data_IF_954618749308
#
_entry.id   IF_954618749308
#
_cell.length_a   1.000
_cell.length_b   1.000
_cell.length_c   1.000
_cell.angle_alpha   90.00
_cell.angle_beta   90.00
_cell.angle_gamma   90.00
#
_symmetry.space_group_name_H-M   'P 1'
#
loop_
_entity.id
_entity.type
_entity.pdbx_description
1 polymer ?
#
# COMPACT_ATOMS: atom_id res chain seq x y z
N UNK A 1 5.84 41.98 46.38
CA UNK A 1 5.01 43.50 46.53
C UNK A 1 6.28 44.30 47.02
N UNK A 2 7.53 43.92 47.93
CA UNK A 2 8.64 45.03 47.84
C UNK A 2 9.58 44.92 46.58
N UNK A 3 9.41 44.37 46.07
CA UNK A 3 10.92 43.99 44.89
C UNK A 3 10.06 45.24 43.68
N UNK A 4 9.30 44.39 43.79
CA UNK A 4 8.44 45.70 42.40
C UNK A 4 8.16 47.35 42.68
N UNK A 5 7.81 47.36 44.07
CA UNK A 5 8.09 48.99 44.79
C UNK A 5 9.73 49.52 44.68
N UNK A 6 10.44 48.47 44.49
CA UNK A 6 12.29 48.86 44.87
C UNK A 6 12.25 49.39 43.44
N UNK A 7 12.14 48.36 42.36
CA UNK A 7 12.20 48.42 41.31
C UNK A 7 11.88 49.84 40.44
N UNK A 8 10.55 50.01 41.23
CA UNK A 8 9.93 51.46 40.66
C UNK A 8 10.58 52.66 41.34
N UNK A 9 11.40 52.39 42.60
CA UNK A 9 11.70 53.86 43.09
C UNK A 9 13.37 54.06 42.32
N UNK A 10 13.66 52.85 41.72
CA UNK A 10 15.24 52.85 41.31
C UNK A 10 15.20 53.79 39.91
N UNK A 11 13.84 53.26 39.33
CA UNK A 11 13.67 53.88 37.84
C UNK A 11 12.42 54.98 37.34
N UNK A 12 12.41 55.45 38.61
CA UNK A 12 11.10 56.48 38.69
C UNK A 12 10.99 56.97 37.80
N UNK A 13 11.99 57.94 37.67
CA UNK A 13 12.21 58.61 36.26
C UNK A 13 11.58 58.42 34.88
N UNK A 14 11.89 56.93 34.62
CA UNK A 14 11.72 56.29 33.20
C UNK A 14 10.60 55.69 33.55
N UNK A 15 9.93 55.39 34.67
CA UNK A 15 8.76 55.12 34.98
C UNK A 15 7.63 56.29 34.74
N UNK A 16 7.46 57.43 35.08
CA UNK A 16 7.09 58.33 34.85
C UNK A 16 6.95 58.88 33.48
N UNK A 17 8.45 58.87 32.48
CA UNK A 17 8.35 59.02 31.41
C UNK A 17 7.41 58.31 30.43
N UNK A 18 7.86 56.55 30.88
CA UNK A 18 7.02 55.48 30.38
C UNK A 18 5.24 55.95 30.49
N UNK A 19 4.92 56.49 31.45
CA UNK A 19 3.63 56.64 32.01
C UNK A 19 2.84 57.98 31.17
N UNK A 20 3.78 58.92 31.33
CA UNK A 20 3.86 59.99 30.43
C UNK A 20 3.20 59.45 29.11
N UNK A 21 4.62 59.06 28.42
CA UNK A 21 4.52 58.66 27.20
C UNK A 21 2.92 57.84 26.54
N UNK A 22 2.42 56.93 27.59
CA UNK A 22 1.44 56.20 27.38
C UNK A 22 0.57 57.12 27.87
N UNK A 23 -0.14 57.98 28.32
CA UNK A 23 -1.37 58.57 28.54
C UNK A 23 -1.18 59.56 27.68
N UNK A 24 0.13 60.11 26.80
CA UNK A 24 0.04 61.17 25.51
C UNK A 24 -0.31 60.25 24.53
N UNK A 25 0.11 58.94 24.28
CA UNK A 25 -0.36 58.02 23.21
C UNK A 25 -2.17 57.96 23.10
N UNK A 26 -2.22 57.16 24.53
CA UNK A 26 -3.83 57.06 25.05
C UNK A 26 -4.48 58.67 24.43
N UNK A 27 -4.05 59.62 24.98
CA UNK A 27 -4.73 60.98 24.45
C UNK A 27 -5.07 61.16 22.95
N UNK A 28 -4.04 61.03 22.31
CA UNK A 28 -3.85 61.04 20.99
C UNK A 28 -4.75 60.31 19.89
N UNK A 29 -4.72 59.28 20.29
CA UNK A 29 -5.42 57.94 19.86
C UNK A 29 -7.13 58.63 20.31
N UNK A 30 -7.32 58.68 21.29
CA UNK A 30 -8.67 59.06 22.21
C UNK A 30 -9.10 60.70 21.50
N UNK A 31 -8.29 61.52 20.96
CA UNK A 31 -9.23 62.56 20.46
C UNK A 31 -9.06 62.67 19.06
N UNK A 32 -8.11 62.49 18.53
CA UNK A 32 -8.47 62.38 17.11
C UNK A 32 -8.22 61.83 16.70
N UNK A 33 -9.70 61.51 15.37
CA UNK A 33 -10.77 61.15 14.94
C UNK A 33 -10.07 60.45 13.18
N UNK A 34 -8.93 61.07 13.48
CA UNK A 34 -8.02 60.79 11.88
C UNK A 34 -6.71 59.36 12.02
N UNK A 35 -6.28 59.42 13.30
CA UNK A 35 -5.60 58.67 14.03
C UNK A 35 -6.59 57.17 14.57
N UNK A 36 -7.48 57.41 15.28
CA UNK A 36 -8.75 56.23 15.18
C UNK A 36 -8.78 55.12 14.28
N UNK A 37 -8.43 56.12 12.97
CA UNK A 37 -8.93 55.37 11.77
C UNK A 37 -8.03 54.28 10.99
N UNK A 38 -6.54 55.03 11.58
CA UNK A 38 -5.28 54.28 10.68
C UNK A 38 -5.12 53.73 11.85
N UNK A 39 -5.47 53.61 13.06
CA UNK A 39 -5.00 52.47 14.57
C UNK A 39 -6.07 51.57 14.09
N UNK A 40 -7.54 51.65 13.80
CA UNK A 40 -8.11 50.30 13.18
C UNK A 40 -7.65 49.69 11.68
N UNK A 41 -7.17 50.07 10.95
CA UNK A 41 -6.19 49.83 9.71
C UNK A 41 -5.35 48.95 10.58
N UNK A 42 -4.75 49.33 10.99
CA UNK A 42 -3.53 48.49 11.17
C UNK A 42 -3.76 47.35 12.32
N UNK A 43 -5.04 47.50 12.93
CA UNK A 43 -5.24 46.35 14.02
C UNK A 43 -5.83 45.40 12.82
N UNK A 44 -6.34 45.94 11.84
CA UNK A 44 -7.86 44.86 10.76
C UNK A 44 -6.88 44.29 10.23
N UNK A 45 -5.43 44.69 9.32
CA UNK A 45 -4.97 44.53 8.90
C UNK A 45 -3.71 43.25 9.43
N UNK A 46 -3.80 43.42 10.79
CA UNK A 46 -3.35 42.36 11.77
C UNK A 46 -3.98 41.33 12.03
N UNK A 47 -4.98 41.66 12.61
CA UNK A 47 -6.00 40.64 12.43
C UNK A 47 -6.18 39.94 11.46
N UNK A 48 -6.68 40.25 10.23
CA UNK A 48 -6.49 39.34 8.80
C UNK A 48 -5.45 38.72 8.83
N UNK A 49 -4.33 38.98 9.02
CA UNK A 49 -3.19 38.16 9.14
C UNK A 49 -3.34 36.93 10.03
N UNK A 50 -3.59 37.13 11.25
CA UNK A 50 -4.01 35.87 12.36
C UNK A 50 -4.59 35.22 11.89
N UNK A 51 -6.12 35.57 11.25
CA UNK A 51 -7.37 34.91 11.17
C UNK A 51 -6.59 34.44 9.57
N UNK A 52 -6.09 34.57 8.80
CA UNK A 52 -5.75 33.79 7.65
C UNK A 52 -4.60 32.59 7.95
N UNK A 53 -3.64 32.90 8.62
CA UNK A 53 -2.46 31.86 9.08
C UNK A 53 -3.90 31.12 9.94
N UNK A 54 -4.28 31.38 11.07
CA UNK A 54 -5.18 30.44 11.69
C UNK A 54 -5.89 29.19 10.93
N UNK A 55 -6.72 29.83 9.81
CA UNK A 55 -7.75 29.28 9.20
C UNK A 55 -6.89 28.49 7.94
N UNK A 56 -5.39 28.19 7.83
CA UNK A 56 -4.65 27.48 6.74
C UNK A 56 -4.11 26.30 7.75
N UNK A 57 -4.27 26.33 9.21
CA UNK A 57 -3.57 25.26 9.78
C UNK A 57 -4.68 24.60 9.88
N UNK A 58 -6.09 25.12 10.18
CA UNK A 58 -7.18 24.46 10.55
C UNK A 58 -7.59 23.71 8.95
N UNK A 59 -7.16 24.62 8.33
CA UNK A 59 -7.84 23.59 6.31
C UNK A 59 -7.11 22.62 6.57
N UNK A 60 -5.82 22.56 6.61
CA UNK A 60 -4.87 21.12 5.94
C UNK A 60 -5.44 19.79 7.05
N UNK A 61 -5.74 20.44 8.60
CA UNK A 61 -6.21 19.19 9.39
C UNK A 61 -7.51 18.85 9.03
N UNK A 62 -8.61 19.44 8.70
CA UNK A 62 -10.17 19.11 8.35
C UNK A 62 -9.34 18.93 6.67
N UNK A 63 -8.48 18.28 6.15
CA UNK A 63 -8.80 18.28 4.75
C UNK A 63 -8.21 16.83 4.64
N UNK A 64 -7.18 16.30 5.84
CA UNK A 64 -7.14 15.19 6.04
C UNK A 64 -8.33 14.36 6.55
N UNK A 65 -8.60 15.35 7.39
CA UNK A 65 -10.00 14.63 7.88
C UNK A 65 -11.26 14.38 6.84
N UNK A 66 -11.56 15.12 6.16
CA UNK A 66 -12.75 14.57 5.35
C UNK A 66 -12.20 13.91 4.48
N UNK A 67 -10.36 13.58 3.96
CA UNK A 67 -10.33 12.72 3.11
C UNK A 67 -10.50 11.13 3.21
N UNK A 68 -9.83 11.00 4.70
CA UNK A 68 -9.94 10.09 5.41
C UNK A 68 -11.84 9.74 5.69
N UNK A 69 -12.78 10.25 6.05
CA UNK A 69 -14.28 10.22 5.78
C UNK A 69 -14.61 9.98 4.23
N UNK A 70 -14.68 10.14 3.31
CA UNK A 70 -14.69 10.09 1.92
C UNK A 70 -13.94 8.48 1.50
N UNK A 71 -12.60 8.68 1.83
CA UNK A 71 -12.42 6.96 1.56
C UNK A 71 -13.52 6.02 2.31
N UNK A 72 -14.06 6.33 3.37
CA UNK A 72 -14.76 5.31 4.31
C UNK A 72 -16.07 5.53 3.67
N UNK A 73 -16.56 6.24 3.39
CA UNK A 73 -17.80 6.63 2.95
C UNK A 73 -17.86 5.61 1.28
N UNK A 74 -16.89 6.02 0.60
CA UNK A 74 -16.88 4.91 -0.55
C UNK A 74 -16.31 3.85 -0.61
N UNK A 75 -15.32 3.07 0.26
CA UNK A 75 -15.60 1.99 0.48
C UNK A 75 -16.89 1.31 1.30
N UNK A 76 -17.72 2.11 2.04
CA UNK A 76 -19.15 1.86 2.32
C UNK A 76 -20.32 1.27 1.19
N UNK A 77 -20.09 2.54 -0.16
CA UNK A 77 -20.83 2.59 -1.09
C UNK A 77 -19.85 1.50 -1.95
N UNK A 78 -19.25 1.53 -1.84
CA UNK A 78 -18.45 -0.36 -2.47
C UNK A 78 -19.22 -1.69 -2.48
N UNK A 79 -19.62 -1.30 -1.07
CA UNK A 79 -19.88 -2.98 -0.50
C UNK A 79 -21.15 -2.93 -0.64
N UNK A 80 -21.87 -1.57 -0.73
CA UNK A 80 -23.49 -1.70 -0.76
C UNK A 80 -23.71 -2.15 -2.49
N UNK A 81 -22.92 -1.70 -3.41
CA UNK A 81 -23.19 -1.88 -4.89
C UNK A 81 -22.32 -3.69 -5.18
N UNK A 82 -21.73 -3.85 -4.37
CA UNK A 82 -21.23 -5.44 -4.81
C UNK A 82 -22.39 -6.15 -4.03
N UNK A 83 -22.99 -5.64 -3.06
CA UNK A 83 -24.46 -6.14 -2.10
C UNK A 83 -25.12 -6.24 -2.68
N UNK A 84 -25.73 -4.92 -3.74
CA UNK A 84 -26.74 -5.32 -4.76
C UNK A 84 -26.45 -6.08 -6.44
N UNK A 85 -25.02 -5.91 -6.24
CA UNK A 85 -24.87 -7.01 -8.03
C UNK A 85 -25.31 -8.55 -7.28
N UNK A 86 -24.58 -9.08 -6.04
CA UNK A 86 -25.28 -10.04 -5.66
C UNK A 86 -26.21 -10.56 -5.44
N UNK A 87 -26.99 -9.81 -5.12
CA UNK A 87 -28.30 -9.59 -4.67
C UNK A 87 -29.37 -10.11 -6.58
N UNK A 88 -28.61 -9.19 -7.33
CA UNK A 88 -29.35 -8.98 -8.95
C UNK A 88 -28.83 -10.77 -9.46
N UNK A 89 -27.48 -11.39 -8.82
CA UNK A 89 -26.85 -12.56 -9.80
C UNK A 89 -27.62 -13.61 -8.69
N UNK A 90 -28.20 -13.53 -7.37
CA UNK A 90 -28.83 -14.67 -6.64
C UNK A 90 -30.37 -14.82 -6.58
N UNK A 91 -30.69 -13.76 -7.47
CA UNK A 91 -32.24 -13.86 -7.39
C UNK A 91 -32.77 -15.32 -7.93
N UNK A 92 -31.98 -15.97 -8.49
CA UNK A 92 -32.50 -17.62 -8.63
C UNK A 92 -32.25 -18.39 -7.14
N UNK A 93 -32.27 -17.78 -6.25
CA UNK A 93 -31.88 -18.56 -5.32
C UNK A 93 -32.27 -18.19 -3.98
N UNK A 94 -33.42 -18.61 -3.59
CA UNK A 94 -33.99 -17.53 -2.63
C UNK A 94 -33.67 -18.04 -0.93
N UNK A 95 -32.23 -17.22 -0.48
CA UNK A 95 -31.88 -17.49 0.55
C UNK A 95 -33.02 -16.46 1.58
N UNK A 96 -33.23 -17.86 2.32
CA UNK A 96 -34.40 -17.60 2.99
C UNK A 96 -33.82 -16.83 4.68
N UNK A 97 -32.53 -16.76 5.01
CA UNK A 97 -32.32 -16.12 6.10
C UNK A 97 -31.85 -14.81 5.85
N UNK A 98 -32.39 -13.80 6.74
CA UNK A 98 -32.06 -12.30 6.79
C UNK A 98 -31.47 -11.58 7.35
N UNK A 99 -29.88 -13.01 7.78
CA UNK A 99 -28.79 -12.21 7.68
C UNK A 99 -28.41 -12.07 6.79
N UNK A 100 -28.07 -10.82 6.41
CA UNK A 100 -27.09 -10.01 5.46
C UNK A 100 -25.73 -10.90 5.49
N UNK A 101 -25.31 -12.01 5.05
CA UNK A 101 -24.29 -12.55 4.62
C UNK A 101 -23.07 -11.31 4.16
N UNK A 102 -22.55 -10.84 4.79
CA UNK A 102 -21.83 -9.19 4.64
C UNK A 102 -20.19 -10.25 3.98
N UNK A 103 -20.62 -10.87 2.45
CA UNK A 103 -19.62 -11.17 1.86
C UNK A 103 -18.28 -10.65 1.44
N UNK A 104 -18.16 -9.01 1.43
CA UNK A 104 -16.60 -8.57 1.15
C UNK A 104 -16.64 -7.26 2.40
N UNK A 105 -15.69 -6.89 2.17
CA UNK A 105 -15.31 -5.91 3.08
C UNK A 105 -13.87 -4.85 1.89
N UNK A 106 -14.36 -3.80 2.46
CA UNK A 106 -13.26 -2.78 1.39
C UNK A 106 -12.50 -1.92 2.46
N UNK A 107 -11.38 -2.03 2.51
CA UNK A 107 -10.21 -1.35 3.39
C UNK A 107 -9.56 -0.40 2.38
N UNK A 108 -9.59 0.92 2.81
CA UNK A 108 -8.81 2.21 2.15
C UNK A 108 -7.50 1.63 2.25
N UNK A 109 -6.68 2.24 1.23
CA UNK A 109 -5.04 2.33 1.44
C UNK A 109 -4.41 2.93 0.64
N UNK A 110 -3.47 3.89 0.85
CA UNK A 110 -3.14 4.91 0.24
C UNK A 110 -1.45 3.99 -0.21
N UNK A 111 -1.66 4.08 -1.86
CA UNK A 111 -0.37 3.88 -2.52
C UNK A 111 0.78 4.21 -1.92
N UNK A 112 2.03 3.94 -2.28
CA UNK A 112 3.20 4.46 -1.54
C UNK A 112 4.34 4.14 -3.28
N UNK A 113 4.34 3.52 -3.47
CA UNK A 113 4.81 2.88 -4.28
C UNK A 113 4.03 2.86 -5.83
N UNK A 114 4.62 2.55 -7.09
CA UNK A 114 4.26 1.91 -8.55
C UNK A 114 4.95 1.42 -9.39
N UNK A 115 5.16 0.97 -10.24
CA UNK A 115 5.91 1.29 -11.40
C UNK A 115 4.60 0.66 -12.78
N UNK A 116 5.27 1.60 -13.61
CA UNK A 116 4.63 1.38 -15.24
C UNK A 116 5.31 0.81 -16.34
N UNK A 117 6.56 1.05 -16.38
CA UNK A 117 7.00 0.79 -17.48
C UNK A 117 8.21 -0.26 -17.22
N UNK A 118 7.70 -1.58 -16.51
CA UNK A 118 8.21 -2.48 -16.26
C UNK A 118 7.87 -3.96 -16.86
N UNK A 119 8.02 -4.82 -17.28
CA UNK A 119 7.54 -5.91 -18.00
C UNK A 119 7.20 -6.43 -16.80
N UNK A 120 6.99 -6.56 -15.13
CA UNK A 120 6.41 -6.95 -13.96
C UNK A 120 6.26 -5.98 -13.12
N UNK A 121 5.07 -5.21 -13.38
CA UNK A 121 4.49 -3.95 -13.01
C UNK A 121 4.43 -4.38 -10.99
N UNK A 122 4.60 -3.65 -9.77
CA UNK A 122 4.02 -3.93 -8.51
C UNK A 122 3.59 -2.31 -8.10
N UNK A 123 3.05 -2.84 -7.22
CA UNK A 123 2.38 -1.73 -6.40
C UNK A 123 2.36 -1.76 -4.69
N UNK A 124 3.03 -1.41 -3.94
CA UNK A 124 2.92 -1.06 -2.45
C UNK A 124 2.15 -0.01 -2.05
N UNK A 125 0.68 -0.38 -1.07
CA UNK A 125 0.38 0.25 -0.33
C UNK A 125 0.24 0.13 1.47
N UNK A 126 0.38 1.59 1.71
CA UNK A 126 0.52 1.56 3.45
C UNK A 126 -0.46 0.72 4.34
N UNK A 127 -0.88 -0.57 3.86
CA UNK A 127 -1.42 -1.72 4.76
C UNK A 127 -0.92 -2.80 4.55
N UNK A 128 -1.02 -3.76 5.71
CA UNK A 128 -0.31 -4.89 5.89
C UNK A 128 -1.26 -6.07 6.74
N UNK A 129 -0.75 -7.14 7.50
CA UNK A 129 -1.46 -7.92 7.72
C UNK A 129 -1.73 -7.73 9.10
N UNK A 130 -1.46 -6.52 10.23
CA UNK A 130 -1.78 -5.69 11.03
C UNK A 130 -3.46 -5.03 10.79
N UNK A 131 -3.58 -4.63 9.42
CA UNK A 131 -4.88 -4.09 9.11
C UNK A 131 -5.96 -5.48 8.21
N UNK A 132 -5.06 -6.72 8.59
CA UNK A 132 -6.35 -7.78 8.06
C UNK A 132 -6.38 -7.61 6.64
N UNK A 133 -5.19 -7.50 5.85
CA UNK A 133 -4.61 -7.78 4.53
C UNK A 133 -3.82 -9.23 4.65
N UNK A 134 -4.35 -10.32 3.69
CA UNK A 134 -3.64 -11.10 3.03
C UNK A 134 -3.46 -11.19 1.63
N UNK A 135 -2.60 -12.54 1.12
CA UNK A 135 -2.11 -12.45 -0.17
C UNK A 135 -3.40 -13.17 -0.53
N UNK A 136 -3.86 -12.68 -2.04
CA UNK A 136 -5.17 -13.56 -2.77
C UNK A 136 -5.92 -12.09 -2.90
N UNK A 137 -5.72 -11.11 -1.74
CA UNK A 137 -7.12 -10.15 -1.76
C UNK A 137 -6.69 -9.20 -2.84
N UNK A 138 -8.07 -9.28 -3.57
CA UNK A 138 -8.04 -7.99 -4.68
C UNK A 138 -7.94 -6.55 -4.16
N UNK A 139 -7.24 -6.28 -5.27
CA UNK A 139 -7.32 -4.62 -5.47
C UNK A 139 -7.58 -3.49 -5.93
N UNK A 140 -8.83 -2.54 -5.92
CA UNK A 140 -9.44 -2.20 -6.84
C UNK A 140 -9.26 -0.18 -6.83
N UNK A 141 -9.22 0.58 -7.39
CA UNK A 141 -9.06 1.68 -7.58
C UNK A 141 -11.19 2.40 -7.47
N UNK A 142 -11.41 3.25 -7.45
CA UNK A 142 -12.75 3.90 -7.96
C UNK A 142 -12.98 4.05 -9.39
N UNK A 143 -11.70 3.75 -10.04
CA UNK A 143 -12.43 3.85 -11.34
C UNK A 143 -12.13 2.53 -12.09
N UNK A 144 -11.38 1.22 -11.31
CA UNK A 144 -11.43 -0.33 -12.08
C UNK A 144 -10.35 -0.95 -10.97
N UNK A 145 -10.23 -1.77 -12.02
CA UNK A 145 -9.30 -3.20 -10.97
C UNK A 145 -7.75 -2.59 -11.24
N UNK A 146 -7.11 -2.96 -9.54
CA UNK A 146 -5.51 -2.73 -9.78
C UNK A 146 -5.47 -3.63 -10.15
N UNK A 147 -5.27 -4.49 -9.15
CA UNK A 147 -4.26 -6.18 -9.09
C UNK A 147 -4.71 -6.53 -8.20
N UNK A 148 -3.96 -7.31 -7.39
CA UNK A 148 -4.10 -8.55 -6.21
C UNK A 148 -3.24 -8.31 -5.41
N UNK A 149 -3.48 -8.40 -3.91
CA UNK A 149 -1.94 -8.09 -3.01
C UNK A 149 -1.28 -10.06 -3.15
N UNK A 150 -0.04 -9.75 -3.21
CA UNK A 150 1.09 -10.79 -3.60
C UNK A 150 1.38 -11.58 -2.27
N UNK A 151 1.82 -10.36 -1.46
CA UNK A 151 2.73 -10.91 0.15
C UNK A 151 2.30 -9.74 0.73
N UNK A 152 2.21 -9.87 1.56
CA UNK A 152 2.09 -8.53 3.29
C UNK A 152 3.66 -8.78 4.54
N UNK A 153 3.56 -7.18 4.88
CA UNK A 153 4.50 -7.56 5.29
C UNK A 153 3.64 -7.16 7.08
N UNK A 154 3.63 -6.59 8.22
CA UNK A 154 3.14 -6.18 9.70
C UNK A 154 2.06 -4.62 8.84
N UNK A 155 2.88 -3.54 8.11
CA UNK A 155 2.45 -2.48 7.84
C UNK A 155 1.94 -2.36 6.27
N UNK A 156 3.28 -2.99 5.62
CA UNK A 156 2.25 -2.37 4.33
C UNK A 156 2.73 -4.25 3.17
N UNK A 157 2.10 -3.99 2.04
CA UNK A 157 1.52 -5.33 1.38
C UNK A 157 2.35 -4.36 -0.01
N UNK A 158 2.47 -5.55 -0.56
CA UNK A 158 2.98 -6.12 -1.99
C UNK A 158 1.36 -6.33 -2.90
N UNK A 159 1.26 -5.72 -4.34
CA UNK A 159 0.33 -5.86 -4.76
C UNK A 159 0.88 -5.84 -6.46
N UNK A 160 1.08 -7.43 -7.19
CA UNK A 160 0.80 -7.49 -7.99
C UNK A 160 -0.46 -6.89 -9.03
N UNK A 161 -0.36 -6.01 -9.93
CA UNK A 161 -0.77 -5.27 -10.78
C UNK A 161 -1.54 -5.96 -11.99
N UNK A 162 -2.50 -5.26 -12.42
CA UNK A 162 -3.18 -5.92 -14.12
C UNK A 162 -1.98 -5.77 -15.16
N UNK A 163 -1.11 -4.68 -14.92
CA UNK A 163 0.17 -4.55 -15.61
C UNK A 163 1.62 -5.56 -15.49
N UNK A 164 1.24 -6.51 -14.99
CA UNK A 164 2.11 -7.62 -14.49
C UNK A 164 1.76 -8.60 -15.69
N UNK A 165 2.78 -8.76 -16.68
CA UNK A 165 2.98 -10.19 -17.93
C UNK A 165 2.07 -11.40 -17.47
N UNK A 166 2.35 -11.94 -16.07
CA UNK A 166 1.82 -13.34 -15.39
C UNK A 166 0.59 -12.95 -14.75
N UNK A 167 -0.08 -12.10 -14.92
CA UNK A 167 -1.45 -11.31 -13.90
C UNK A 167 -2.76 -12.14 -15.24
N UNK A 168 -3.41 -12.92 -15.02
CA UNK A 168 -4.74 -13.15 -15.15
C UNK A 168 -5.70 -12.68 -14.62
N UNK A 169 -6.79 -12.11 -15.03
CA UNK A 169 -7.95 -11.49 -14.23
C UNK A 169 -9.10 -12.01 -14.65
N UNK A 170 -9.85 -13.23 -14.27
CA UNK A 170 -11.51 -13.59 -15.07
C UNK A 170 -12.50 -12.55 -15.23
N UNK A 171 -12.34 -11.86 -16.30
CA UNK A 171 -13.58 -11.04 -16.61
C UNK A 171 -14.56 -11.65 -17.42
N UNK A 172 -15.18 -10.75 -18.05
CA UNK A 172 -16.52 -11.14 -18.47
C UNK A 172 -16.90 -9.89 -19.11
N UNK A 173 -17.78 -9.92 -20.43
CA UNK A 173 -18.13 -8.49 -20.99
C UNK A 173 -19.77 -8.58 -20.70
N UNK A 174 -20.27 -7.11 -20.09
CA UNK A 174 -21.04 -7.18 -19.38
C UNK A 174 -22.67 -7.27 -19.93
N UNK A 175 -22.33 -6.82 -20.75
CA UNK A 175 -23.88 -7.05 -22.25
C UNK A 175 -24.23 -8.30 -22.39
N UNK A 176 -23.41 -9.45 -22.57
CA UNK A 176 -24.05 -10.98 -23.05
C UNK A 176 -23.63 -12.14 -22.25
N UNK A 177 -22.39 -11.21 -20.72
CA UNK A 177 -21.83 -12.32 -19.96
C UNK A 177 -21.12 -13.20 -20.35
N UNK A 178 -20.28 -13.16 -21.55
CA UNK A 178 -19.07 -14.24 -21.91
C UNK A 178 -18.42 -14.26 -21.24
N UNK A 179 -17.57 -15.09 -20.78
CA UNK A 179 -16.51 -14.96 -19.99
C UNK A 179 -15.65 -15.14 -20.98
N UNK A 180 -14.31 -14.48 -20.08
CA UNK A 180 -13.09 -14.53 -20.91
C UNK A 180 -11.43 -14.32 -20.26
N UNK A 181 -10.66 -13.54 -20.20
CA UNK A 181 -9.21 -13.48 -19.25
C UNK A 181 -8.61 -12.30 -19.95
N UNK A 182 -8.42 -11.38 -18.85
CA UNK A 182 -7.96 -10.22 -19.43
C UNK A 182 -6.06 -10.22 -18.78
N UNK A 183 -5.09 -9.96 -19.63
CA UNK A 183 -3.89 -10.34 -19.18
C UNK A 183 -3.04 -8.58 -20.25
N UNK A 184 -2.43 -8.33 -19.39
CA UNK A 184 -1.30 -7.02 -19.92
C UNK A 184 -0.42 -7.73 -21.29
N UNK A 185 -0.52 -6.69 -22.33
CA UNK A 185 0.62 -7.42 -23.67
C UNK A 185 1.93 -6.81 -23.07
N UNK A 186 2.31 -6.08 -22.11
CA UNK A 186 3.88 -5.47 -21.84
C UNK A 186 3.85 -4.12 -22.76
N UNK A 187 3.07 -4.19 -23.57
CA UNK A 187 3.66 -2.79 -24.37
C UNK A 187 3.08 -1.42 -23.76
N UNK A 188 1.41 -1.20 -23.41
CA UNK A 188 1.18 0.15 -22.61
C UNK A 188 0.44 -0.10 -21.99
N UNK A 189 0.66 0.98 -20.74
CA UNK A 189 -0.08 0.56 -19.16
C UNK A 189 -1.50 1.00 -19.61
N UNK A 190 -2.09 1.84 -20.69
CA UNK A 190 -3.53 1.89 -20.71
C UNK A 190 -4.16 1.17 -21.49
N UNK A 191 -3.96 0.27 -21.94
CA UNK A 191 -4.34 -1.61 -22.92
C UNK A 191 -3.96 -2.71 -22.09
N UNK A 192 -4.62 -3.55 -22.18
CA UNK A 192 -4.65 -4.84 -22.01
C UNK A 192 -5.42 -5.61 -23.42
N UNK A 193 -5.25 -6.93 -23.06
CA UNK A 193 -5.96 -7.95 -24.22
C UNK A 193 -6.87 -9.05 -23.27
N UNK A 194 -8.34 -9.08 -23.37
CA UNK A 194 -9.12 -9.46 -23.46
C UNK A 194 -8.89 -11.44 -24.67
N UNK A 195 -8.88 -12.07 -24.29
CA UNK A 195 -8.60 -13.58 -24.31
C UNK A 195 -9.21 -14.64 -24.27
N UNK A 196 -8.95 -15.85 -24.75
CA UNK A 196 -10.18 -16.68 -24.70
C UNK A 196 -11.91 -16.70 -25.01
N UNK A 197 -12.36 -15.96 -25.59
CA UNK A 197 -13.46 -15.57 -25.78
C UNK A 197 -13.69 -16.41 -27.51
N UNK A 198 -14.39 -17.26 -27.48
CA UNK A 198 -14.74 -18.05 -28.83
C UNK A 198 -15.22 -17.15 -30.09
N UNK A 199 -15.04 -17.68 -31.19
CA UNK A 199 -14.65 -16.38 -32.44
C UNK A 199 -16.41 -16.34 -33.12
N UNK A 200 -17.05 -17.35 -32.19
CA UNK A 200 -18.45 -17.22 -32.67
C UNK A 200 -19.33 -16.39 -31.86
N UNK A 201 -18.68 -15.61 -31.18
CA UNK A 201 -19.99 -14.46 -30.20
C UNK A 201 -19.67 -13.36 -30.73
N UNK A 202 -20.54 -12.77 -30.42
CA UNK A 202 -20.42 -11.24 -30.52
C UNK A 202 -19.92 -10.27 -29.74
N UNK A 203 -18.87 -9.66 -30.40
CA UNK A 203 -17.94 -8.63 -29.29
C UNK A 203 -17.96 -6.70 -29.90
N UNK A 204 -18.09 -6.17 -29.26
CA UNK A 204 -18.31 -4.58 -29.96
C UNK A 204 -17.50 -3.95 -29.33
N UNK A 205 -16.97 -2.59 -29.97
CA UNK A 205 -16.21 -1.96 -29.69
C UNK A 205 -17.33 -1.03 -28.76
N UNK A 206 -16.66 -0.31 -27.36
CA UNK A 206 -17.79 0.23 -26.55
C UNK A 206 -17.63 -0.70 -25.52
N UNK A 207 -17.95 -2.33 -26.04
CA UNK A 207 -18.33 -3.32 -25.08
C UNK A 207 -17.48 -2.48 -23.27
N UNK A 208 -18.62 -2.87 -22.34
CA UNK A 208 -17.69 -2.57 -21.02
C UNK A 208 -17.42 -4.56 -20.67
N UNK A 209 -16.29 -4.06 -20.40
CA UNK A 209 -15.48 -5.56 -19.34
C UNK A 209 -15.41 -5.30 -18.21
N UNK A 210 -16.20 -6.65 -17.28
CA UNK A 210 -16.42 -6.44 -15.81
C UNK A 210 -15.53 -7.80 -15.42
N UNK A 211 -15.48 -7.97 -13.87
CA UNK A 211 -14.99 -8.89 -13.11
C UNK A 211 -16.04 -10.29 -13.29
N UNK A 212 -15.72 -11.50 -13.51
CA UNK A 212 -16.50 -12.49 -13.59
C UNK A 212 -17.04 -12.88 -12.09
N UNK A 213 -16.13 -12.81 -11.54
CA UNK A 213 -16.48 -13.52 -10.08
C UNK A 213 -15.95 -14.71 -9.73
N UNK A 214 -15.29 -14.83 -10.87
CA UNK A 214 -14.98 -17.10 -10.70
C UNK A 214 -13.55 -16.83 -9.70
N UNK A 215 -13.37 -17.75 -8.93
CA UNK A 215 -12.57 -17.93 -8.36
C UNK A 215 -12.30 -17.09 -6.86
N UNK A 216 -13.24 -16.33 -6.49
CA UNK A 216 -13.37 -15.63 -5.53
C UNK A 216 -12.63 -14.04 -4.99
N UNK A 217 -11.97 -14.10 -5.76
CA UNK A 217 -10.64 -13.14 -5.41
C UNK A 217 -11.17 -11.24 -5.47
N UNK A 218 -11.75 -11.88 -6.65
CA UNK A 218 -12.26 -10.24 -7.02
C UNK A 218 -13.79 -10.80 -6.93
N UNK A 219 -14.91 -9.48 -6.53
CA UNK A 219 -16.06 -9.47 -6.46
C UNK A 219 -16.54 -9.27 -7.63
N UNK A 220 -17.67 -10.27 -8.65
CA UNK A 220 -18.37 -10.09 -9.84
C UNK A 220 -18.91 -8.87 -10.14
N UNK A 221 -18.66 -8.43 -10.97
CA UNK A 221 -19.07 -7.07 -12.15
C UNK A 221 -18.38 -5.76 -11.33
N UNK A 222 -17.16 -5.83 -11.06
CA UNK A 222 -16.10 -4.86 -11.42
C UNK A 222 -15.64 -4.24 -12.32
N UNK A 223 -15.90 -2.86 -12.73
CA UNK A 223 -14.79 -2.47 -13.92
C UNK A 223 -13.55 -3.33 -14.10
N UNK A 224 -13.58 -3.53 -15.41
CA UNK A 224 -11.79 -3.49 -15.69
C UNK A 224 -11.65 -2.38 -17.52
N UNK A 225 -12.65 -2.41 -17.92
CA UNK A 225 -12.02 -1.15 -19.10
C UNK A 225 -13.10 -1.73 -20.38
N UNK A 226 -12.80 -1.13 -21.06
CA UNK A 226 -13.78 -0.69 -22.22
C UNK A 226 -12.85 -1.72 -24.01
N UNK A 227 -13.61 -2.43 -24.27
CA UNK A 227 -13.66 -2.98 -25.42
C UNK A 227 -13.36 -1.57 -26.71
N UNK A 228 -11.88 -1.87 -27.25
CA UNK A 228 -11.25 -0.50 -28.27
C UNK A 228 -11.20 -0.90 -29.40
N UNK A 229 -10.65 -2.14 -29.51
CA UNK A 229 -10.40 -2.99 -30.81
C UNK A 229 -11.01 -4.28 -30.72
N UNK A 230 -11.58 -5.08 -31.98
CA UNK A 230 -11.97 -6.46 -31.76
C UNK A 230 -11.31 -7.36 -33.04
N UNK A 231 -9.97 -8.23 -32.53
CA UNK A 231 -9.10 -8.69 -33.70
C UNK A 231 -9.43 -9.72 -33.66
N UNK A 232 -9.61 -10.48 -35.06
CA UNK A 232 -10.06 -11.54 -35.15
C UNK A 232 -8.30 -12.08 -35.45
N UNK A 233 -7.52 -12.96 -34.79
CA UNK A 233 -6.45 -14.10 -35.53
C UNK A 233 -7.14 -14.71 -36.32
N UNK A 234 -6.25 -14.55 -37.75
CA UNK A 234 -6.48 -15.35 -39.02
C UNK A 234 -6.22 -16.84 -38.40
N UNK A 235 -5.64 -17.38 -37.70
CA UNK A 235 -5.84 -19.15 -37.54
C UNK A 235 -5.68 -19.22 -36.09
N UNK A 236 -6.63 -18.32 -34.86
CA UNK A 236 -6.85 -18.88 -33.89
C UNK A 236 -8.45 -18.85 -33.80
N UNK A 237 -9.07 -20.25 -33.14
CA UNK A 237 -10.26 -19.88 -32.88
C UNK A 237 -10.96 -18.75 -31.77
N UNK A 238 -9.76 -17.89 -30.95
CA UNK A 238 -10.21 -16.82 -29.86
C UNK A 238 -9.80 -15.81 -30.33
N UNK A 239 -10.63 -14.84 -29.97
CA UNK A 239 -10.89 -13.46 -30.33
C UNK A 239 -9.01 -13.02 -29.48
N UNK A 240 -8.97 -12.32 -30.14
CA UNK A 240 -7.96 -11.27 -29.29
C UNK A 240 -8.36 -9.58 -29.32
N UNK A 241 -8.59 -9.14 -28.36
CA UNK A 241 -9.69 -8.22 -28.16
C UNK A 241 -8.89 -7.15 -27.60
N UNK A 242 -8.59 -5.66 -27.89
CA UNK A 242 -7.79 -4.45 -27.15
C UNK A 242 -9.02 -4.28 -26.38
N UNK A 243 -8.82 -3.95 -24.55
CA UNK A 243 -9.19 -3.43 -23.85
C UNK A 243 -8.78 -2.34 -22.97
N UNK A 244 -9.31 -1.21 -23.15
CA UNK A 244 -8.91 0.17 -22.56
C UNK A 244 -8.91 0.04 -21.18
N UNK A 245 -8.05 -0.23 -19.97
CA UNK A 245 -8.31 0.01 -18.88
C UNK A 245 -8.87 1.03 -18.02
N UNK A 246 -9.80 0.64 -17.30
CA UNK A 246 -10.64 1.80 -16.26
C UNK A 246 -9.58 2.14 -15.55
N UNK A 247 -8.78 1.36 -15.04
CA UNK A 247 -8.03 2.04 -13.88
C UNK A 247 -6.77 3.08 -14.40
N UNK A 248 -6.68 4.29 -14.09
CA UNK A 248 -5.48 4.99 -14.18
C UNK A 248 -4.34 4.86 -13.37
N UNK A 249 -3.53 4.32 -13.85
CA UNK A 249 -2.41 3.83 -13.24
C UNK A 249 -1.33 5.20 -13.35
N UNK A 250 -2.06 6.25 -13.61
CA UNK A 250 -1.15 7.87 -13.74
C UNK A 250 -1.05 7.95 -12.57
N UNK A 251 -2.41 8.62 -11.91
CA UNK A 251 -2.82 9.08 -10.39
C UNK A 251 -3.65 8.26 -9.91
N UNK A 252 -2.75 6.90 -9.48
CA UNK A 252 -3.19 6.40 -8.60
C UNK A 252 -2.84 6.45 -6.98
N UNK A 253 -3.46 7.41 -6.42
CA UNK A 253 -3.00 7.86 -4.80
C UNK A 253 -3.49 6.67 -3.89
N UNK A 254 -4.99 6.86 -3.87
CA UNK A 254 -5.68 5.59 -3.11
C UNK A 254 -6.92 4.54 -3.97
N UNK A 255 -6.63 3.15 -3.46
CA UNK A 255 -7.16 1.90 -3.60
C UNK A 255 -7.83 1.72 -2.50
N UNK A 256 -8.57 0.37 -2.79
CA UNK A 256 -9.30 -0.40 -1.99
C UNK A 256 -8.85 -1.61 -2.29
N UNK A 257 -8.78 -2.29 -0.67
CA UNK A 257 -8.27 -3.83 -0.50
C UNK A 257 -9.90 -4.44 -0.30
N UNK A 258 -9.93 -5.53 -0.65
CA UNK A 258 -11.36 -5.87 -1.03
C UNK A 258 -10.64 -7.77 -0.39
N UNK A 259 -11.44 -7.96 0.94
CA UNK A 259 -11.42 -9.21 1.31
C UNK A 259 -12.85 -9.82 1.41
N UNK A 260 -12.96 -10.64 0.69
CA UNK A 260 -13.83 -11.77 0.87
C UNK A 260 -13.95 -12.63 2.44
N UNK A 261 -15.02 -12.74 2.82
CA UNK A 261 -15.44 -13.08 4.31
C UNK A 261 -15.58 -14.52 4.25
N UNK A 262 -15.80 -15.17 2.89
CA UNK A 262 -16.04 -16.67 3.02
C UNK A 262 -14.92 -17.27 2.31
N UNK A 263 -13.50 -16.88 2.12
CA UNK A 263 -12.87 -17.32 1.27
C UNK A 263 -11.93 -18.39 2.06
N UNK A 264 -11.82 -18.45 3.43
CA UNK A 264 -11.25 -18.96 4.27
C UNK A 264 -12.28 -20.95 4.39
N UNK A 265 -13.79 -20.83 4.47
CA UNK A 265 -14.64 -21.38 4.30
C UNK A 265 -14.57 -22.21 3.19
N UNK A 266 -14.46 -21.37 1.44
CA UNK A 266 -14.65 -22.56 0.54
C UNK A 266 -13.25 -22.96 0.51
N UNK A 267 -12.44 -22.37 0.50
CA UNK A 267 -10.76 -23.16 0.61
C UNK A 267 -10.72 -24.03 1.19
N UNK A 268 -11.63 -24.26 2.37
CA UNK A 268 -11.13 -25.71 3.22
C UNK A 268 -12.32 -26.70 2.81
N UNK A 269 -13.26 -25.92 2.10
CA UNK A 269 -14.28 -27.05 1.56
C UNK A 269 -13.80 -28.04 0.72
N UNK A 270 -12.98 -26.66 -0.27
CA UNK A 270 -12.35 -27.81 -1.27
C UNK A 270 -10.92 -28.60 -1.25
N UNK A 271 -10.04 -28.32 -0.20
CA UNK A 271 -9.38 -28.89 0.28
C UNK A 271 -9.56 -29.74 0.76
N UNK A 272 -11.25 -30.43 1.89
CA UNK A 272 -11.48 -31.17 2.43
C UNK A 272 -11.91 -32.12 1.06
N UNK A 273 -12.43 -31.47 0.29
CA UNK A 273 -13.19 -32.52 -0.84
C UNK A 273 -11.91 -33.20 -1.68
N UNK A 274 -11.22 -32.47 -1.84
CA UNK A 274 -9.92 -32.89 -3.04
C UNK A 274 -9.21 -33.91 -1.88
N UNK A 275 -8.99 -33.77 -0.97
CA UNK A 275 -8.31 -34.75 0.10
C UNK A 275 -9.23 -36.17 0.07
N UNK A 276 -10.52 -36.15 0.27
CA UNK A 276 -11.14 -37.36 -0.01
C UNK A 276 -11.30 -37.97 -1.01
N UNK A 277 -11.19 -37.39 -2.28
CA UNK A 277 -11.53 -37.76 -3.63
C UNK A 277 -9.93 -38.27 -4.22
N UNK A 278 -8.62 -38.31 -3.46
CA UNK A 278 -7.53 -38.41 -3.83
C UNK A 278 -7.60 -39.75 -3.62
N UNK A 279 -7.02 -40.84 -4.54
CA UNK A 279 -6.63 -42.04 -4.34
C UNK A 279 -5.35 -42.01 -2.96
N UNK A 280 -5.18 -43.41 -2.08
CA UNK A 280 -4.78 -43.17 -1.10
C UNK A 280 -2.80 -43.34 -2.17
N UNK A 281 -2.69 -44.20 -3.35
CA UNK A 281 -1.55 -43.33 -4.02
C UNK A 281 -0.88 -42.09 -4.06
N UNK A 282 -1.77 -41.17 -4.39
CA UNK A 282 -1.26 -39.47 -4.65
C UNK A 282 -1.09 -39.22 -3.03
N UNK A 283 -1.53 -39.35 -2.09
CA UNK A 283 -1.34 -38.79 -0.41
C UNK A 283 0.02 -39.45 -0.32
N UNK A 284 -0.04 -40.94 -0.69
CA UNK A 284 1.77 -41.48 -0.28
C UNK A 284 3.03 -40.84 -0.89
N UNK A 285 3.00 -40.24 -2.27
CA UNK A 285 3.57 -39.45 -3.12
C UNK A 285 3.95 -37.93 -2.77
N UNK A 286 2.77 -37.49 -2.07
CA UNK A 286 3.06 -35.90 -1.52
C UNK A 286 3.84 -36.26 -0.41
N UNK A 287 3.36 -37.09 0.94
CA UNK A 287 3.56 -37.05 1.81
C UNK A 287 5.57 -37.73 2.07
N UNK A 288 5.79 -38.22 0.84
CA UNK A 288 7.25 -38.99 0.13
C UNK A 288 7.83 -37.41 0.39
N UNK A 289 7.37 -36.63 -0.90
CA UNK A 289 8.27 -35.62 -1.05
C UNK A 289 8.31 -34.29 -0.13
N UNK A 290 6.96 -34.34 1.15
CA UNK A 290 7.37 -33.28 2.12
C UNK A 290 8.57 -33.73 3.05
N UNK A 291 8.46 -35.70 3.24
CA UNK A 291 9.56 -36.07 4.01
C UNK A 291 11.24 -35.99 3.54
N UNK A 292 10.96 -35.67 2.06
CA UNK A 292 12.13 -35.82 1.23
C UNK A 292 12.65 -34.18 1.51
N UNK A 293 11.55 -33.23 1.47
CA UNK A 293 12.36 -31.73 2.13
C UNK A 293 12.52 -31.22 2.65
N UNK A 294 11.97 -31.92 3.90
CA UNK A 294 12.40 -31.98 5.58
C UNK A 294 13.89 -32.43 5.85
N UNK A 295 13.98 -33.43 5.51
CA UNK A 295 15.06 -34.13 5.27
C UNK A 295 16.72 -33.52 4.35
N UNK A 296 16.20 -32.86 3.27
CA UNK A 296 17.20 -31.67 2.76
C UNK A 296 16.76 -30.36 3.66
N UNK A 297 16.22 -29.91 4.02
CA UNK A 297 16.81 -28.61 5.15
C UNK A 297 17.25 -29.30 5.96
N UNK A 298 17.11 -30.23 6.76
CA UNK A 298 18.04 -30.76 7.97
C UNK A 298 19.22 -31.01 7.81
N UNK A 299 19.60 -31.35 6.09
CA UNK A 299 21.03 -31.91 5.73
C UNK A 299 21.79 -30.45 5.82
N UNK A 300 21.05 -29.40 4.93
CA UNK A 300 21.60 -27.85 4.70
C UNK A 300 22.19 -27.15 6.09
N UNK A 301 20.64 -27.21 7.24
CA UNK A 301 21.08 -26.75 8.13
C UNK A 301 22.61 -27.09 8.79
N UNK A 302 22.74 -29.04 8.91
CA UNK A 302 23.78 -29.13 9.57
C UNK A 302 25.09 -28.92 8.61
N UNK A 303 25.01 -28.98 7.46
CA UNK A 303 26.28 -28.05 6.67
C UNK A 303 26.72 -27.11 6.56
N UNK A 304 25.10 -26.10 7.08
CA UNK A 304 25.87 -24.12 7.27
C UNK A 304 26.56 -24.70 8.94
N UNK A 305 25.66 -25.38 9.74
CA UNK A 305 26.41 -25.14 11.22
C UNK A 305 28.35 -25.88 10.96
N UNK A 306 28.28 -27.28 10.38
CA UNK A 306 29.62 -27.72 10.14
C UNK A 306 31.22 -26.70 9.71
N UNK A 307 30.36 -26.18 8.96
CA UNK A 307 31.33 -24.55 7.91
C UNK A 307 31.25 -23.88 8.39
N UNK A 308 30.18 -22.90 9.75
CA UNK A 308 30.30 -22.34 11.19
C UNK A 308 31.69 -23.11 11.82
N UNK A 309 31.66 -24.09 12.03
CA UNK A 309 32.73 -24.51 13.77
C UNK A 309 33.85 -24.98 12.68
N UNK A 310 33.54 -25.36 11.43
CA UNK A 310 35.26 -24.52 10.65
C UNK A 310 36.09 -23.63 10.75
N UNK A 311 35.00 -22.84 10.02
CA UNK A 311 35.55 -21.26 9.82
C UNK A 311 36.02 -20.60 12.00
N UNK A 312 35.47 -21.19 12.65
CA UNK A 312 35.78 -20.74 13.65
C UNK A 312 37.21 -21.88 14.37
N UNK A 313 37.15 -22.85 14.36
CA UNK A 313 38.42 -23.62 14.25
C UNK A 313 39.86 -23.07 13.81
N UNK A 314 39.50 -22.35 12.32
CA UNK A 314 40.41 -21.91 11.51
C UNK A 314 40.83 -20.11 11.81
N UNK A 315 39.64 -19.56 12.76
CA UNK A 315 40.21 -18.46 13.41
C UNK A 315 40.50 -18.57 14.52
N UNK A 316 40.79 -19.91 15.09
CA UNK A 316 41.56 -19.92 16.47
C UNK A 316 42.78 -20.43 16.30
N UNK A 317 43.28 -21.20 14.77
CA UNK A 317 44.67 -21.35 14.56
C UNK A 317 45.18 -20.63 13.79
N UNK A 318 44.71 -19.07 13.87
CA UNK A 318 45.30 -18.21 13.36
C UNK A 318 45.70 -16.88 14.53
N UNK A 319 44.68 -17.21 15.61
CA UNK A 319 45.31 -16.15 16.59
C UNK A 319 46.28 -16.84 17.64
N UNK A 320 46.33 -18.18 17.41
CA UNK A 320 47.47 -19.09 18.32
C UNK A 320 49.35 -18.57 17.22
N UNK A 321 49.07 -18.80 16.20
CA UNK A 321 49.99 -18.53 14.92
C UNK A 321 50.16 -16.32 15.28
N UNK A 322 49.70 -15.68 15.61
CA UNK A 322 49.76 -14.59 16.22
C UNK A 322 49.76 -14.12 17.20
N UNK A 323 50.12 -15.19 18.28
CA UNK A 323 50.75 -14.99 19.67
C UNK A 323 52.05 -15.57 19.73
N UNK A 324 52.12 -16.34 18.89
CA UNK A 324 53.86 -16.93 18.66
C UNK A 324 54.77 -15.84 18.00
N UNK A 325 54.32 -14.95 17.45
CA UNK A 325 54.62 -13.88 16.96
C UNK A 325 55.19 -12.38 17.48
N UNK A 326 54.39 -12.72 18.79
CA UNK A 326 54.50 -11.42 19.88
C UNK A 326 55.38 -12.02 20.87
N UNK A 327 56.23 -12.86 21.20
CA UNK A 327 57.16 -13.52 22.02
C UNK A 327 58.31 -12.98 21.86
N UNK A 328 59.00 -13.13 20.66
CA UNK A 328 60.59 -13.07 19.77
C UNK A 328 60.98 -11.54 20.30
N UNK A 329 60.56 -10.55 20.64
CA UNK A 329 60.60 -9.10 20.77
C UNK A 329 61.08 -8.71 22.03
N UNK A 330 62.11 -9.41 22.62
CA UNK A 330 62.77 -8.37 23.87
C UNK A 330 63.99 -8.55 23.88
N UNK A 331 64.74 -6.72 23.79
CA UNK A 331 65.93 -6.29 23.47
C UNK A 331 66.65 -7.11 24.30
N UNK A 332 68.41 -7.65 23.88
CA UNK A 332 69.75 -7.56 24.88
C UNK A 332 70.43 -6.07 24.79
N UNK A 333 70.79 -6.33 25.60
CA UNK A 333 71.60 -4.45 25.72
C UNK A 333 72.71 -4.40 25.04
N UNK A 334 72.91 -2.89 24.45
CA UNK A 334 74.02 -2.54 23.48
C UNK A 334 75.27 -2.34 24.53
N UNK A 335 76.33 -2.73 24.38
CA UNK A 335 77.50 -2.76 24.98
C UNK A 335 78.59 -1.51 23.92
N UNK A 336 78.81 -0.57 24.40
CA UNK A 336 79.57 0.42 23.94
C UNK A 336 80.83 0.23 23.50
N UNK A 337 81.55 0.62 22.36
CA UNK A 337 83.10 0.76 22.04
C UNK A 337 83.12 2.20 21.63
N UNK A 338 83.07 2.99 21.88
CA UNK A 338 84.46 3.63 20.78
C UNK A 338 85.77 3.40 20.97
N UNK A 339 86.15 3.49 19.64
CA UNK A 339 87.09 4.19 19.23
C UNK A 339 87.58 4.35 17.60
N UNK A 340 87.80 5.41 17.43
CA UNK A 340 88.27 5.81 16.23
C UNK A 340 88.58 5.40 14.85
N UNK A 341 88.18 6.22 13.80
CA UNK A 341 89.01 7.58 13.49
C UNK A 341 87.70 8.45 12.34
#
# INVERSE_FOLDING_TARGET
MQLILYLIGRYRTLVLFVVLQITSLLMVLALNRNYKAGFALFMSEYASLLTQTSNNVWSYFRLKEENAKLLNENANLHYQLTKERLNKYSALIPVRDSVVLNYYRYTPALVVNYTTYRANNFLTINKGKRDGIKPGMAVISSHGVVGRVKECSAHFSLVTTVLHSETLISAQIKRNRIMGSVKWDGKNPRFARLQHIPGYFDVLEGDSVITSGFNAAFPTGLYIGTVEEVMLKTDETFYDIGVKLGADFTNLEYVYVVKNLLTEEEEKLEEDTLTKELPERYVSTEKKKDRELKKLKEAEEKERKALEERAKKEAATNKDKKKDDEEEETPKPVTDTLKNE
#
